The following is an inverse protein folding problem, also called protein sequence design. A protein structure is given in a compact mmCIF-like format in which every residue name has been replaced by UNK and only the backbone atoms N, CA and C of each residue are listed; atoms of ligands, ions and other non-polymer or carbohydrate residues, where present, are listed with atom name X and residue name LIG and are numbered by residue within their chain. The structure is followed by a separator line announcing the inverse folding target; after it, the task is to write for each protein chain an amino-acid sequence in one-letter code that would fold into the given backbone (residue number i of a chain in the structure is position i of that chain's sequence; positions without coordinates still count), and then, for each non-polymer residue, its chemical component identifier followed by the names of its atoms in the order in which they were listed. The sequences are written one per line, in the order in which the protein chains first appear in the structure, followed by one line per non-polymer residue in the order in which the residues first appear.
data_IF_981495414716
#
_entry.id   IF_981495414716
#
_cell.length_a   1.000
_cell.length_b   1.000
_cell.length_c   1.000
_cell.angle_alpha   90.00
_cell.angle_beta   90.00
_cell.angle_gamma   90.00
#
_symmetry.space_group_name_H-M   'P 1'
#
loop_
_entity.id
_entity.type
_entity.pdbx_description
1 polymer ?
#
# COMPACT_ATOMS: atom_id res chain seq x y z
N UNK A 1 24.11 3.22 38.32
CA UNK A 1 22.42 3.55 37.91
C UNK A 1 23.46 4.25 36.19
N UNK A 2 24.49 4.70 36.30
CA UNK A 2 24.67 5.29 34.70
C UNK A 2 25.25 4.33 33.63
N UNK A 3 25.93 3.00 34.26
CA UNK A 3 26.01 1.81 33.29
C UNK A 3 25.22 1.41 32.63
N UNK A 4 23.83 1.05 33.71
CA UNK A 4 22.92 0.08 32.62
C UNK A 4 21.94 1.08 32.13
N UNK A 5 21.72 2.59 32.55
CA UNK A 5 21.35 3.34 31.08
C UNK A 5 22.25 3.40 29.58
N UNK A 6 23.63 3.11 29.84
CA UNK A 6 24.68 3.30 28.19
C UNK A 6 23.91 1.93 28.03
N UNK A 7 23.63 0.84 29.13
CA UNK A 7 23.66 -0.29 28.19
C UNK A 7 22.33 -0.60 27.47
N UNK A 8 21.45 0.47 28.44
CA UNK A 8 19.93 0.17 27.55
C UNK A 8 20.03 1.34 26.16
N UNK A 9 20.62 2.19 26.17
CA UNK A 9 20.77 2.98 25.01
C UNK A 9 21.65 2.36 24.11
N UNK A 10 22.66 2.01 24.08
CA UNK A 10 23.20 0.95 23.44
C UNK A 10 22.60 0.02 22.72
N UNK A 11 22.09 -0.79 23.11
CA UNK A 11 20.65 -2.19 22.81
C UNK A 11 19.82 -0.75 21.94
N UNK A 12 18.92 0.05 22.40
CA UNK A 12 18.25 0.67 21.52
C UNK A 12 18.47 0.81 20.14
N UNK A 13 19.94 1.57 20.64
CA UNK A 13 20.18 2.25 18.62
C UNK A 13 21.35 1.00 17.86
N UNK A 14 21.29 -0.18 18.56
CA UNK A 14 22.12 -1.33 17.81
C UNK A 14 20.73 -1.98 17.04
N UNK A 15 19.82 -2.40 18.20
CA UNK A 15 18.08 -2.64 17.67
C UNK A 15 17.41 -1.87 17.00
N UNK A 16 17.07 -0.25 17.18
CA UNK A 16 16.38 0.74 16.70
C UNK A 16 16.76 1.13 15.64
N UNK A 17 18.08 1.71 15.20
CA UNK A 17 18.75 1.58 13.88
C UNK A 17 18.19 0.79 12.85
N UNK A 18 18.70 -0.82 12.87
CA UNK A 18 18.51 -2.08 11.56
C UNK A 18 16.84 -1.87 11.80
N UNK A 19 15.98 -2.15 12.65
CA UNK A 19 14.58 -2.19 12.74
C UNK A 19 14.20 -1.13 11.83
N UNK A 20 14.58 -0.09 12.03
CA UNK A 20 13.92 1.53 11.53
C UNK A 20 13.77 1.39 9.64
N UNK A 21 15.29 1.04 9.78
CA UNK A 21 15.79 1.32 8.26
C UNK A 21 15.13 0.25 7.75
N UNK A 22 15.20 -0.97 8.05
CA UNK A 22 14.46 -2.61 7.59
C UNK A 22 12.55 -2.03 7.24
N UNK A 23 11.98 -1.13 8.01
CA UNK A 23 10.99 -0.61 7.90
C UNK A 23 10.87 0.44 6.67
N UNK A 24 11.74 0.85 6.29
CA UNK A 24 11.55 2.08 5.24
C UNK A 24 12.31 1.25 4.11
N UNK A 25 12.70 0.81 3.82
CA UNK A 25 12.97 -0.47 2.76
C UNK A 25 12.06 -1.46 2.26
N UNK A 26 10.99 -1.56 2.66
CA UNK A 26 9.83 -2.41 2.41
C UNK A 26 9.56 -2.04 0.55
N UNK A 27 10.25 -1.27 -0.20
CA UNK A 27 10.19 -1.03 -1.37
C UNK A 27 10.15 -2.77 -2.24
N UNK A 28 9.89 -2.89 -2.70
CA UNK A 28 10.32 -4.26 -3.75
C UNK A 28 11.29 -3.19 -4.27
N UNK A 29 12.43 -4.29 -4.50
CA UNK A 29 14.03 -3.79 -4.86
C UNK A 29 13.85 -3.49 -6.73
N UNK A 30 12.72 -4.43 -7.71
CA UNK A 30 12.66 -4.05 -8.73
C UNK A 30 11.45 -3.44 -9.36
N UNK A 31 10.82 -3.12 -8.32
CA UNK A 31 9.75 -1.71 -8.70
C UNK A 31 9.80 -0.97 -8.98
N UNK A 32 10.15 -0.95 -10.41
CA UNK A 32 10.16 1.01 -11.39
C UNK A 32 8.88 1.64 -11.29
N UNK A 33 9.11 2.45 -10.48
CA UNK A 33 7.72 3.44 -10.98
C UNK A 33 7.58 3.70 -12.51
N UNK A 34 6.05 3.19 -12.29
CA UNK A 34 5.38 3.11 -13.97
C UNK A 34 5.51 4.74 -13.98
N UNK A 35 5.81 5.76 -15.01
CA UNK A 35 5.75 7.02 -15.13
C UNK A 35 4.44 7.09 -16.03
N UNK A 36 3.54 7.36 -14.95
CA UNK A 36 2.08 7.41 -14.97
C UNK A 36 1.41 9.15 -15.06
N UNK A 37 1.13 10.05 -16.26
CA UNK A 37 1.12 11.51 -16.74
C UNK A 37 -0.35 11.44 -16.35
N UNK A 38 -1.05 12.23 -15.92
CA UNK A 38 -2.69 12.68 -15.78
C UNK A 38 -2.70 12.95 -17.75
N UNK A 39 -2.21 13.24 -17.71
CA UNK A 39 -2.36 13.20 -19.81
C UNK A 39 -2.26 11.90 -20.22
N UNK A 40 -1.72 11.13 -19.73
CA UNK A 40 -1.95 9.40 -20.44
C UNK A 40 -3.17 8.81 -19.67
N UNK A 41 -3.39 9.31 -18.43
CA UNK A 41 -4.57 8.63 -18.23
C UNK A 41 -5.89 9.04 -18.96
N UNK A 42 -5.97 10.46 -19.18
CA UNK A 42 -6.80 11.50 -19.88
C UNK A 42 -6.68 10.64 -21.23
N UNK A 43 -6.10 10.45 -21.83
CA UNK A 43 -5.45 9.39 -23.23
C UNK A 43 -6.37 8.44 -23.24
N UNK A 44 -6.13 8.09 -22.09
CA UNK A 44 -6.71 6.19 -22.23
C UNK A 44 -8.20 6.48 -22.01
N UNK A 45 -8.92 7.00 -21.11
CA UNK A 45 -10.12 7.22 -20.78
C UNK A 45 -10.84 7.82 -22.57
N UNK A 46 -10.12 8.39 -23.45
CA UNK A 46 -10.37 8.78 -24.34
C UNK A 46 -10.90 7.88 -25.74
N UNK A 47 -9.56 6.84 -25.55
CA UNK A 47 -10.08 5.92 -26.24
C UNK A 47 -10.39 4.60 -25.62
N UNK A 48 -11.54 4.24 -25.45
CA UNK A 48 -12.13 3.11 -25.09
C UNK A 48 -12.04 1.80 -25.73
N UNK A 49 -11.16 1.81 -26.49
CA UNK A 49 -11.25 0.34 -27.71
C UNK A 49 -12.26 -0.93 -26.69
N UNK A 50 -12.86 -1.08 -25.86
CA UNK A 50 -13.58 -1.60 -25.25
C UNK A 50 -14.79 -1.18 -24.03
N UNK A 51 -15.91 -1.67 -24.35
CA UNK A 51 -16.88 -1.33 -23.68
C UNK A 51 -16.72 -0.99 -22.26
N UNK A 52 -17.07 0.79 -21.51
CA UNK A 52 -16.81 0.72 -20.16
C UNK A 52 -18.15 0.24 -19.09
N UNK A 53 -17.49 -0.35 -17.85
CA UNK A 53 -18.10 -0.66 -16.73
C UNK A 53 -19.20 0.16 -16.89
N UNK A 54 -20.58 -0.43 -16.54
CA UNK A 54 -22.20 0.19 -16.21
C UNK A 54 -21.62 0.57 -14.64
N UNK A 55 -21.07 0.04 -13.65
CA UNK A 55 -20.81 -0.08 -12.37
C UNK A 55 -19.75 -0.76 -11.64
N UNK A 56 -19.11 0.30 -10.54
CA UNK A 56 -18.19 -0.31 -9.96
C UNK A 56 -18.40 -1.02 -8.32
N UNK A 57 -18.37 -1.87 -8.13
CA UNK A 57 -18.57 -2.51 -6.63
C UNK A 57 -17.60 -2.17 -5.83
N UNK A 58 -17.73 -2.17 -4.74
CA UNK A 58 -16.63 -2.25 -3.73
C UNK A 58 -16.68 -3.17 -1.84
N UNK A 59 -15.85 -3.76 -1.86
CA UNK A 59 -16.44 -4.74 -0.29
C UNK A 59 -14.76 -4.76 0.43
N UNK A 60 -15.21 -4.20 2.22
CA UNK A 60 -13.93 -4.53 2.76
C UNK A 60 -13.76 -6.06 2.78
N UNK A 61 -12.55 -6.59 2.30
CA UNK A 61 -12.37 -7.99 2.47
C UNK A 61 -11.87 -8.17 4.18
N UNK A 62 -11.02 -7.17 4.36
CA UNK A 62 -10.25 -7.42 5.24
C UNK A 62 -9.97 -6.14 6.03
N UNK A 63 -9.41 -6.20 7.13
CA UNK A 63 -8.17 -5.04 8.17
C UNK A 63 -7.32 -5.42 8.87
N UNK A 64 -6.03 -4.62 8.37
CA UNK A 64 -4.54 -5.58 9.29
C UNK A 64 -4.09 -3.78 9.96
N UNK A 65 -3.05 -4.01 10.92
CA UNK A 65 -2.62 -3.00 11.58
C UNK A 65 -1.07 -3.50 11.11
N UNK A 66 -0.67 -2.01 10.38
CA UNK A 66 0.40 -1.51 10.37
C UNK A 66 1.11 -0.50 10.69
N UNK A 67 2.53 -0.26 10.40
CA UNK A 67 3.07 1.12 10.84
C UNK A 67 2.66 1.76 10.24
N UNK A 68 2.77 3.13 9.60
CA UNK A 68 2.23 4.10 9.37
C UNK A 68 3.18 4.54 8.48
N UNK A 69 4.89 4.48 8.68
CA UNK A 69 5.61 5.11 7.99
C UNK A 69 5.69 3.57 6.52
N UNK A 70 5.13 2.44 6.78
CA UNK A 70 5.42 1.84 5.51
C UNK A 70 3.97 2.18 3.90
N UNK A 71 2.90 3.44 4.68
CA UNK A 71 2.03 3.33 4.01
C UNK A 71 2.46 5.02 2.97
N UNK A 72 2.61 5.87 4.61
CA UNK A 72 3.31 7.36 3.98
C UNK A 72 4.33 8.02 4.72
N UNK A 73 4.91 8.68 4.20
CA UNK A 73 6.08 9.49 4.65
C UNK A 73 5.33 10.45 6.04
N UNK A 74 6.24 10.05 7.38
CA UNK A 74 5.43 11.30 8.36
C UNK A 74 4.92 11.00 9.48
N UNK A 75 4.10 9.55 9.19
CA UNK A 75 3.40 9.47 10.51
C UNK A 75 4.21 8.59 11.65
N UNK A 76 5.41 8.05 11.29
CA UNK A 76 6.51 7.57 12.28
C UNK A 76 6.19 6.20 12.68
N UNK A 77 6.37 5.52 13.63
CA UNK A 77 6.26 4.64 14.01
C UNK A 77 4.56 4.26 14.98
N UNK A 78 3.55 5.26 14.19
CA UNK A 78 2.36 5.10 14.73
C UNK A 78 1.61 3.90 14.03
N UNK A 79 1.32 3.11 14.73
CA UNK A 79 0.05 1.92 14.13
C UNK A 79 -1.34 2.24 14.06
N UNK A 80 -1.28 2.25 12.27
CA UNK A 80 -2.83 2.76 12.04
C UNK A 80 -3.79 1.20 11.63
N UNK A 81 -4.71 1.51 11.01
CA UNK A 81 -5.74 -0.15 11.04
C UNK A 81 -6.05 0.57 9.30
N UNK A 82 -5.36 -0.34 8.48
CA UNK A 82 -5.51 -0.58 7.03
C UNK A 82 -6.72 -1.13 6.73
N UNK A 83 -7.60 -0.34 5.96
CA UNK A 83 -8.78 -1.23 5.48
C UNK A 83 -8.00 -2.23 3.97
N UNK A 84 -8.67 -3.21 3.80
CA UNK A 84 -8.27 -3.86 2.79
C UNK A 84 -9.67 -4.01 1.42
N UNK A 85 -9.56 -3.84 0.21
CA UNK A 85 -11.09 -3.67 -0.67
C UNK A 85 -10.68 -4.57 -1.89
N UNK A 86 -11.94 -5.35 -1.98
CA UNK A 86 -11.89 -5.76 -3.30
C UNK A 86 -12.80 -5.10 -4.24
N UNK A 87 -12.62 -4.74 -5.45
CA UNK A 87 -13.69 -3.95 -6.38
C UNK A 87 -14.17 -4.98 -7.28
N UNK A 88 -14.89 -4.92 -8.33
CA UNK A 88 -15.77 -5.20 -8.72
C UNK A 88 -16.39 -4.42 -10.37
N UNK A 89 -15.83 -4.50 -11.38
CA UNK A 89 -16.47 -3.75 -12.72
C UNK A 89 -17.43 -4.96 -13.25
N UNK A 90 -18.80 -4.27 -13.23
CA UNK A 90 -19.79 -5.12 -13.52
C UNK A 90 -20.45 -3.96 -15.02
N UNK A 91 -20.49 -5.52 -16.38
CA UNK A 91 -20.94 -5.08 -17.13
C UNK A 91 -22.49 -5.48 -17.69
N UNK A 92 -23.06 -5.04 -18.80
CA UNK A 92 -24.61 -5.48 -18.77
C UNK A 92 -24.27 -7.23 -19.52
N UNK A 93 -22.98 -7.08 -20.33
CA UNK A 93 -23.02 -8.84 -20.50
C UNK A 93 -22.43 -9.90 -20.03
N UNK A 94 -23.16 -9.49 -18.08
CA UNK A 94 -22.91 -10.34 -17.04
C UNK A 94 -21.64 -11.34 -16.64
N UNK A 95 -20.32 -10.31 -17.82
CA UNK A 95 -18.96 -10.74 -17.62
C UNK A 95 -18.10 -9.74 -16.19
N UNK A 96 -18.69 -9.73 -15.18
CA UNK A 96 -17.53 -8.97 -14.06
C UNK A 96 -16.53 -8.90 -13.65
N UNK A 97 -15.36 -8.33 -13.80
CA UNK A 97 -14.03 -8.41 -13.61
C UNK A 97 -14.07 -7.95 -12.40
N UNK A 98 -13.33 -8.81 -11.47
CA UNK A 98 -13.00 -8.70 -10.38
C UNK A 98 -11.03 -8.13 -10.13
N UNK A 99 -10.97 -7.14 -8.87
CA UNK A 99 -9.68 -6.54 -9.07
C UNK A 99 -9.47 -6.72 -7.67
N UNK A 100 -8.55 -6.76 -7.79
CA UNK A 100 -7.61 -7.02 -6.16
C UNK A 100 -8.32 -8.56 -5.59
N UNK A 101 -8.43 -9.20 -6.33
CA UNK A 101 -9.10 -11.04 -5.96
C UNK A 101 -7.85 -11.44 -5.11
N UNK A 102 -6.30 -11.01 -5.18
CA UNK A 102 -5.24 -11.57 -4.95
C UNK A 102 -5.11 -11.88 -3.08
N UNK A 103 -4.60 -13.04 -3.00
CA UNK A 103 -4.64 -12.99 -1.39
C UNK A 103 -2.81 -12.32 -0.91
N UNK A 104 -3.03 -11.74 -1.47
CA UNK A 104 -0.84 -10.95 -0.79
C UNK A 104 -1.20 -9.97 0.25
#
# INVERSE_FOLDING_TARGET
MARLSVTIVMLLLIIGIPFYWFMIDNSAPAAKPIPLTIEQLRSLYASPEEALPDSIRYERIASQWMMGNRIEAGPGLRSIRLHIFSYMAGYDDASPVMIGSGMT
#
